data_IF_202086194847
#
_entry.id   IF_202086194847
#
_cell.length_a   1.000
_cell.length_b   1.000
_cell.length_c   1.000
_cell.angle_alpha   90.00
_cell.angle_beta   90.00
_cell.angle_gamma   90.00
#
_symmetry.space_group_name_H-M   'P 1'
#
loop_
_entity.id
_entity.type
_entity.pdbx_description
1 polymer ?
#
# COMPACT_ATOMS: atom_id res chain seq x y z
N UNK A 1 -22.53 7.95 8.77
CA UNK A 1 -21.37 8.30 7.82
C UNK A 1 -20.85 7.79 6.75
N UNK A 2 -21.16 8.51 5.64
CA UNK A 2 -20.39 7.29 4.51
C UNK A 2 -18.91 7.75 4.66
N UNK A 3 -18.08 6.63 4.39
CA UNK A 3 -16.20 6.68 4.62
C UNK A 3 -16.29 7.48 3.16
N UNK A 4 -15.33 8.43 3.24
CA UNK A 4 -14.32 8.65 2.15
C UNK A 4 -13.14 7.82 1.79
N UNK A 5 -13.31 7.42 0.39
CA UNK A 5 -12.24 6.25 -0.24
C UNK A 5 -11.80 6.76 -1.05
N UNK A 6 -10.22 7.07 -0.95
CA UNK A 6 -9.40 7.28 -2.18
C UNK A 6 -8.44 5.99 -2.20
N UNK A 7 -8.42 5.55 -3.59
CA UNK A 7 -7.55 4.37 -4.27
C UNK A 7 -7.04 4.41 -5.41
N UNK A 8 -6.26 4.33 -5.81
CA UNK A 8 -5.27 4.32 -7.29
C UNK A 8 -4.36 3.47 -7.10
N UNK A 9 -3.87 2.93 -8.38
CA UNK A 9 -2.52 2.44 -8.78
C UNK A 9 -1.63 3.52 -9.50
N UNK A 10 -0.68 4.02 -9.15
CA UNK A 10 -0.01 5.32 -9.20
C UNK A 10 1.33 4.41 -10.08
N UNK A 11 1.73 5.26 -11.35
CA UNK A 11 2.92 5.10 -11.97
C UNK A 11 3.90 6.06 -11.80
N UNK A 12 3.75 7.21 -10.68
CA UNK A 12 4.51 7.84 -10.59
C UNK A 12 4.46 7.96 -8.90
N UNK A 13 6.04 8.36 -8.18
CA UNK A 13 6.50 8.80 -6.77
C UNK A 13 5.21 8.98 -5.61
N UNK A 14 4.87 7.96 -4.82
CA UNK A 14 3.70 8.25 -3.89
C UNK A 14 4.48 9.61 -2.80
N UNK A 15 3.55 10.86 -2.82
CA UNK A 15 3.54 11.82 -1.59
C UNK A 15 2.94 11.49 -0.48
N UNK A 16 3.70 10.50 0.48
CA UNK A 16 3.39 10.41 1.79
C UNK A 16 2.75 11.09 3.13
N UNK A 17 3.67 12.31 2.82
CA UNK A 17 2.84 13.66 3.87
C UNK A 17 1.79 13.56 3.32
N UNK A 18 1.30 13.88 1.82
CA UNK A 18 0.04 14.46 1.73
C UNK A 18 -0.89 13.42 1.94
N UNK A 19 -0.40 11.81 1.43
CA UNK A 19 -1.65 11.09 1.22
C UNK A 19 -2.09 10.86 3.02
N UNK A 20 -0.98 10.71 3.80
CA UNK A 20 -1.39 11.16 5.24
C UNK A 20 -2.33 12.20 5.78
N UNK A 21 -2.06 13.44 5.34
CA UNK A 21 -2.86 14.24 5.45
C UNK A 21 -4.25 14.51 5.05
N UNK A 22 -4.37 13.70 3.81
CA UNK A 22 -5.87 13.42 3.50
C UNK A 22 -6.49 12.37 4.28
N UNK A 23 -5.94 11.81 4.72
CA UNK A 23 -6.71 10.54 5.38
C UNK A 23 -6.93 11.43 7.08
N UNK A 24 -6.52 12.97 7.31
CA UNK A 24 -7.50 13.41 8.49
C UNK A 24 -8.39 14.27 8.78
N UNK A 25 -9.08 14.13 9.66
CA UNK A 25 -10.41 14.42 9.68
C UNK A 25 -11.03 14.88 10.95
N UNK A 26 -12.06 15.83 11.19
CA UNK A 26 -11.98 16.54 12.63
C UNK A 26 -12.98 15.58 13.48
N UNK A 27 -13.55 14.20 13.06
CA UNK A 27 -14.19 13.43 13.55
C UNK A 27 -13.25 12.16 14.04
N UNK A 28 -11.59 12.27 13.83
CA UNK A 28 -11.05 11.41 13.56
C UNK A 28 -10.01 11.43 14.77
N UNK A 29 -9.91 10.41 15.86
CA UNK A 29 -9.32 10.42 16.79
C UNK A 29 -7.81 9.63 16.37
N UNK A 30 -7.38 9.00 15.74
CA UNK A 30 -6.57 8.59 14.82
C UNK A 30 -6.28 7.93 13.69
N UNK A 31 -4.96 8.13 13.55
CA UNK A 31 -4.90 7.68 11.83
C UNK A 31 -3.86 6.24 12.06
N UNK A 32 -4.67 4.85 11.11
CA UNK A 32 -3.23 4.13 11.25
C UNK A 32 -2.35 4.05 10.27
N UNK A 33 -1.47 3.96 9.66
CA UNK A 33 -0.84 4.24 8.37
C UNK A 33 0.39 3.05 8.40
N UNK A 34 0.47 2.26 7.31
CA UNK A 34 1.24 1.50 6.67
C UNK A 34 2.18 2.09 5.20
N UNK A 35 3.28 2.45 5.56
CA UNK A 35 4.46 2.66 4.34
C UNK A 35 5.23 1.52 4.24
N UNK A 36 4.81 1.09 2.87
CA UNK A 36 5.84 -0.11 2.23
C UNK A 36 7.01 0.67 1.52
N UNK A 37 8.43 0.05 1.61
CA UNK A 37 9.66 0.71 1.20
C UNK A 37 10.55 -0.38 0.33
N UNK A 38 11.34 -0.15 -0.76
CA UNK A 38 11.93 -1.29 -1.22
C UNK A 38 13.14 -0.90 -0.11
N UNK A 39 14.10 -2.35 0.20
CA UNK A 39 14.64 -3.13 0.86
C UNK A 39 15.72 -3.60 -0.35
N UNK A 40 17.04 -3.11 0.57
CA UNK A 40 18.23 -4.15 -0.43
C UNK A 40 18.30 -5.59 0.12
N UNK A 41 17.34 -6.01 1.18
CA UNK A 41 17.26 -7.20 1.56
C UNK A 41 16.05 -8.38 0.57
N UNK A 42 16.55 -9.31 0.14
CA UNK A 42 16.20 -9.83 -1.48
C UNK A 42 14.89 -10.55 -0.39
N UNK A 43 13.60 -11.15 -0.79
CA UNK A 43 12.51 -11.51 -0.40
C UNK A 43 12.94 -13.22 -0.61
N UNK A 44 14.31 -13.81 -1.18
CA UNK A 44 14.96 -15.08 -1.01
C UNK A 44 15.84 -15.16 0.32
N UNK A 45 15.94 -15.44 1.25
CA UNK A 45 17.05 -15.08 2.28
C UNK A 45 18.40 -15.92 1.86
N UNK A 46 18.36 -16.99 1.04
CA UNK A 46 19.32 -17.71 0.35
C UNK A 46 20.22 -17.20 -0.64
N UNK A 47 20.00 -15.86 -0.96
CA UNK A 47 21.06 -15.71 -1.98
C UNK A 47 21.80 -14.49 -1.22
N UNK A 48 22.71 -14.29 -1.92
CA UNK A 48 23.54 -12.91 -1.44
C UNK A 48 23.31 -11.69 -2.51
N UNK A 49 22.78 -12.06 -3.43
CA UNK A 49 21.92 -10.91 -3.82
C UNK A 49 21.81 -9.65 -3.26
N UNK A 50 21.88 -8.40 -3.44
CA UNK A 50 21.62 -7.39 -2.91
C UNK A 50 20.13 -7.01 -4.19
N UNK A 51 19.41 -6.51 -3.78
CA UNK A 51 18.67 -6.24 -4.43
C UNK A 51 18.75 -4.34 -5.05
N UNK A 52 18.94 -3.90 -6.10
CA UNK A 52 18.94 -2.62 -6.04
C UNK A 52 18.27 -1.65 -6.54
N UNK A 53 17.05 -2.15 -7.10
CA UNK A 53 15.77 -1.84 -7.16
C UNK A 53 14.35 -3.14 -7.18
N UNK A 54 13.34 -2.23 -7.26
CA UNK A 54 12.15 -3.53 -7.26
C UNK A 54 11.12 -2.62 -9.00
N UNK A 55 10.51 -3.20 -9.65
CA UNK A 55 9.33 -3.11 -10.48
C UNK A 55 8.37 -4.26 -10.47
N UNK A 56 7.53 -2.91 -10.70
CA UNK A 56 6.02 -3.59 -10.43
C UNK A 56 4.92 -3.38 -11.09
N UNK A 57 4.64 -4.30 -11.72
CA UNK A 57 3.88 -4.38 -13.03
C UNK A 57 1.99 -5.03 -12.00
N UNK A 58 0.68 -4.25 -12.36
CA UNK A 58 0.18 -4.33 -12.19
C UNK A 58 -1.24 -4.78 -13.23
N UNK A 59 -2.21 -6.14 -12.74
CA UNK A 59 -3.50 -5.54 -14.14
C UNK A 59 -4.29 -4.65 -14.01
N UNK A 60 -4.08 -3.76 -15.78
CA UNK A 60 -4.61 -2.87 -15.95
C UNK A 60 -5.73 -2.35 -15.28
N UNK A 61 -6.86 -3.25 -15.46
CA UNK A 61 -8.13 -2.81 -14.26
C UNK A 61 -8.29 -3.59 -13.07
N UNK A 62 -8.16 -4.90 -13.02
CA UNK A 62 -8.41 -5.71 -11.75
C UNK A 62 -8.07 -5.13 -10.70
N UNK A 63 -6.56 -5.01 -10.56
CA UNK A 63 -5.46 -3.75 -9.68
C UNK A 63 -6.70 -2.85 -8.62
N UNK A 64 -6.99 -2.05 -9.99
CA UNK A 64 -7.51 -0.32 -9.61
C UNK A 64 -8.52 -1.53 -8.85
N UNK A 65 -9.39 -2.33 -9.43
CA UNK A 65 -10.93 -2.93 -8.65
C UNK A 65 -10.72 -3.78 -7.30
N UNK A 66 -10.03 -4.51 -7.32
CA UNK A 66 -9.32 -4.96 -6.19
C UNK A 66 -9.29 -4.25 -5.09
N UNK A 67 -8.24 -3.35 -5.24
CA UNK A 67 -8.10 -2.06 -4.27
C UNK A 67 -9.16 -1.48 -4.21
N UNK A 68 -9.86 -0.54 -4.43
CA UNK A 68 -11.02 -0.07 -4.32
C UNK A 68 -12.13 -1.12 -3.47
N UNK A 69 -12.69 -2.27 -3.57
CA UNK A 69 -13.09 -3.29 -3.23
C UNK A 69 -12.52 -3.84 -1.61
N UNK A 70 -11.58 -3.75 -1.35
CA UNK A 70 -10.37 -4.21 0.20
C UNK A 70 -10.50 -2.82 0.93
N UNK A 71 -10.33 -1.54 -0.27
CA UNK A 71 -10.62 -0.29 1.13
C UNK A 71 -12.21 -0.31 1.31
N UNK A 72 -13.58 -0.77 0.40
CA UNK A 72 -14.42 -0.68 0.57
C UNK A 72 -14.96 -1.33 2.16
N UNK A 73 -14.60 -2.28 1.56
CA UNK A 73 -14.58 -4.21 3.08
C UNK A 73 -13.98 -3.38 4.59
N UNK A 74 -12.68 -2.54 4.24
CA UNK A 74 -11.96 -2.16 5.19
C UNK A 74 -13.18 -0.82 6.25
N UNK A 75 -13.63 0.13 5.62
CA UNK A 75 -14.58 1.34 5.76
C UNK A 75 -15.72 0.25 6.66
N UNK A 76 -16.06 -0.33 5.66
CA UNK A 76 -17.63 -0.83 6.50
C UNK A 76 -16.82 -1.81 7.98
N UNK A 77 -15.88 -2.61 7.89
CA UNK A 77 -15.92 -4.14 8.70
C UNK A 77 -15.30 -2.75 10.10
N UNK A 78 -14.78 -1.65 9.82
CA UNK A 78 -14.11 -0.96 11.41
C UNK A 78 -14.81 0.18 11.32
N UNK A 79 -15.97 0.78 10.44
CA UNK A 79 -16.71 1.45 10.34
C UNK A 79 -15.33 3.03 10.38
N UNK A 80 -14.98 3.07 9.36
CA UNK A 80 -14.00 4.32 9.40
C UNK A 80 -14.43 5.52 8.77
N UNK A 81 -13.46 6.29 8.99
CA UNK A 81 -14.09 7.65 8.07
C UNK A 81 -13.35 7.65 6.92
N UNK A 82 -12.46 7.66 6.67
CA UNK A 82 -11.79 7.90 5.49
C UNK A 82 -10.18 6.70 5.61
N UNK A 83 -10.37 6.13 3.75
CA UNK A 83 -9.26 5.10 4.11
C UNK A 83 -8.27 5.65 2.51
N UNK A 84 -7.24 5.46 2.42
CA UNK A 84 -6.29 6.02 1.51
C UNK A 84 -5.59 5.16 1.34
N UNK A 85 -5.64 4.03 -0.42
CA UNK A 85 -4.65 2.96 -0.25
C UNK A 85 -4.01 3.28 -1.71
N UNK A 86 -2.97 3.65 -2.01
CA UNK A 86 -2.25 4.22 -3.20
C UNK A 86 -1.21 2.95 -3.70
N UNK A 87 -1.15 1.87 -4.08
CA UNK A 87 -0.06 1.33 -4.86
C UNK A 87 0.94 2.06 -6.06
N UNK A 88 1.91 1.77 -5.85
CA UNK A 88 3.35 2.19 -7.11
C UNK A 88 3.25 0.74 -8.09
N UNK A 89 3.14 1.54 -8.97
CA UNK A 89 3.51 0.63 -10.70
C UNK A 89 4.99 1.00 -10.75
N UNK A 90 5.82 0.46 -11.92
CA UNK A 90 7.54 1.25 -12.20
C UNK A 90 8.07 0.66 -11.80
N UNK A 91 9.42 1.19 -11.70
CA UNK A 91 10.51 1.12 -11.45
C UNK A 91 10.83 1.95 -9.80
N UNK A 92 11.01 1.46 -8.56
CA UNK A 92 11.15 1.69 -7.70
C UNK A 92 12.12 1.87 -7.22
N UNK A 93 12.56 2.93 -6.50
CA UNK A 93 14.46 3.15 -5.83
C UNK A 93 14.76 2.50 -4.45
N UNK A 94 15.91 1.62 -3.82
CA UNK A 94 15.94 1.63 -2.43
C UNK A 94 15.41 2.63 -2.14
N UNK A 95 14.33 2.65 -1.14
CA UNK A 95 13.86 3.70 0.24
C UNK A 95 12.09 4.15 -0.42
N UNK A 96 12.46 4.02 -1.68
CA UNK A 96 10.93 4.68 -2.08
C UNK A 96 9.74 3.93 -1.83
N UNK A 97 8.76 4.61 -1.39
CA UNK A 97 7.20 4.17 -1.12
C UNK A 97 6.76 3.16 -1.82
N UNK A 98 6.36 2.34 -1.84
CA UNK A 98 5.67 1.68 -2.91
C UNK A 98 3.96 1.23 -2.53
N UNK A 99 3.74 1.43 -1.49
CA UNK A 99 2.43 1.43 -1.06
C UNK A 99 2.43 2.24 0.19
N UNK A 100 1.09 3.14 -0.18
CA UNK A 100 0.71 3.67 1.30
C UNK A 100 -0.70 3.36 1.49
N UNK A 101 -0.98 3.11 2.81
CA UNK A 101 -2.08 3.03 3.81
C UNK A 101 -2.63 3.60 4.80
N UNK A 102 -3.57 4.35 4.64
CA UNK A 102 -4.06 5.29 5.58
C UNK A 102 -5.29 5.36 6.23
N UNK A 103 -5.85 4.75 7.48
CA UNK A 103 -7.05 4.71 7.82
C UNK A 103 -7.74 5.53 8.75
N UNK A 104 -8.62 6.21 8.89
CA UNK A 104 -9.07 7.24 9.93
C UNK A 104 -10.12 6.34 10.71
N UNK A 105 -10.11 6.89 11.91
CA UNK A 105 -11.36 6.47 12.73
C UNK A 105 -11.35 7.31 13.83
N UNK A 106 -12.71 7.36 14.90
CA UNK A 106 -12.87 7.78 16.19
C UNK A 106 -11.32 7.77 17.01
N UNK A 107 -11.24 6.02 17.00
CA UNK A 107 -10.23 5.77 18.25
C UNK A 107 -9.28 4.97 17.40
N UNK A 108 -7.97 4.95 18.06
CA UNK A 108 -6.80 4.23 17.23
C UNK A 108 -6.82 2.62 17.09
N UNK A 109 -7.29 2.01 18.04
CA UNK A 109 -7.69 0.38 17.76
C UNK A 109 -8.53 0.10 16.41
N UNK A 110 -9.62 0.73 16.05
CA UNK A 110 -10.32 0.54 14.53
C UNK A 110 -8.65 0.46 13.31
N UNK A 111 -7.95 1.98 13.85
CA UNK A 111 -7.57 2.52 13.12
C UNK A 111 -6.40 1.45 12.44
N UNK A 112 -5.93 1.46 13.49
CA UNK A 112 -4.61 0.29 13.32
C UNK A 112 -5.28 -1.10 13.34
N UNK A 113 -5.87 -1.61 13.68
CA UNK A 113 -6.58 -3.19 13.10
C UNK A 113 -6.79 -3.33 11.80
N UNK A 114 -7.63 -2.04 10.86
CA UNK A 114 -8.46 -1.79 9.51
C UNK A 114 -7.18 -1.54 8.39
N UNK A 115 -5.64 -0.73 9.17
CA UNK A 115 -4.80 -0.57 8.54
C UNK A 115 -3.89 -1.75 8.20
N UNK A 116 -3.70 -2.87 9.41
CA UNK A 116 -3.16 -4.22 8.94
C UNK A 116 -3.61 -5.52 8.54
N UNK A 117 -5.26 -4.90 8.99
CA UNK A 117 -5.94 -5.80 7.77
C UNK A 117 -6.20 -5.65 6.37
N UNK A 118 -6.03 -4.25 5.71
CA UNK A 118 -5.81 -3.79 4.83
C UNK A 118 -4.31 -3.87 4.20
N UNK A 119 -3.17 -3.88 4.56
CA UNK A 119 -2.11 -4.09 3.93
C UNK A 119 -2.00 -5.84 3.24
N UNK A 120 -2.52 -7.07 4.89
CA UNK A 120 -2.42 -8.15 5.13
C UNK A 120 -3.53 -8.65 3.85
N UNK A 121 -4.41 -8.33 3.29
CA UNK A 121 -5.48 -8.90 2.38
C UNK A 121 -5.13 -8.28 0.99
N UNK A 122 -4.07 -6.86 0.50
CA UNK A 122 -3.40 -6.37 -0.51
C UNK A 122 -2.30 -7.86 -0.62
N UNK A 123 -1.85 -8.15 0.14
CA UNK A 123 -0.19 -8.93 -0.49
C UNK A 123 -1.02 -10.59 -0.43
N UNK A 124 -2.04 -10.67 -0.33
CA UNK A 124 -2.51 -12.01 -1.15
C UNK A 124 -3.42 -11.71 -2.36
N UNK A 125 -4.01 -10.59 -2.40
CA UNK A 125 -5.06 -10.75 -3.48
C UNK A 125 -4.90 -9.71 -4.53
N UNK A 126 -4.08 -8.67 -4.20
CA UNK A 126 -4.26 -7.45 -5.34
C UNK A 126 -3.30 -8.03 -6.40
N UNK A 127 -3.71 -8.18 -7.72
CA UNK A 127 -3.06 -8.70 -8.70
C UNK A 127 -1.65 -7.41 -9.33
N UNK A 128 -1.09 -7.49 -8.89
CA UNK A 128 0.50 -6.67 -8.76
C UNK A 128 1.50 -7.42 -8.28
N UNK A 129 2.25 -7.81 -9.34
CA UNK A 129 3.38 -8.16 -9.48
C UNK A 129 4.97 -7.58 -9.34
N UNK A 130 5.96 -7.92 -8.78
CA UNK A 130 6.62 -7.33 -8.49
C UNK A 130 8.51 -7.91 -9.16
N UNK A 131 9.54 -7.08 -9.43
CA UNK A 131 10.56 -7.91 -10.27
C UNK A 131 11.44 -7.26 -9.10
N UNK A 132 12.57 -8.33 -8.78
CA UNK A 132 13.60 -7.82 -7.95
C UNK A 132 14.67 -7.87 -8.53
N UNK A 133 15.37 -6.80 -9.03
CA UNK A 133 16.80 -6.22 -10.20
C UNK A 133 17.62 -6.28 -9.35
N UNK A 134 18.66 -7.12 -9.39
CA UNK A 134 19.95 -6.99 -8.87
C UNK A 134 21.44 -6.79 -10.02
N UNK A 135 22.21 -6.02 -9.28
CA UNK A 135 23.43 -5.90 -10.47
C UNK A 135 23.77 -6.52 -11.21
N UNK A 136 23.51 -8.12 -11.07
CA UNK A 136 23.62 -9.14 -12.15
C UNK A 136 22.65 -10.05 -12.79
N UNK A 137 21.61 -9.05 -12.72
CA UNK A 137 20.04 -9.39 -13.35
C UNK A 137 19.03 -9.19 -12.65
N UNK A 138 17.32 -9.88 -12.75
CA UNK A 138 16.76 -9.78 -12.05
C UNK A 138 15.91 -11.33 -12.43
N UNK A 139 14.76 -11.43 -11.47
CA UNK A 139 13.68 -12.29 -10.96
C UNK A 139 12.17 -11.74 -10.59
N UNK A 140 11.57 -12.52 -10.88
CA UNK A 140 10.30 -11.90 -10.29
C UNK A 140 9.96 -12.96 -9.10
N UNK A 141 9.42 -12.23 -8.00
CA UNK A 141 8.58 -12.76 -7.11
C UNK A 141 7.40 -13.25 -6.87
#
# INVERSE_FOLDING_TARGET
MVPHITTSISDSPLDVAALIGAAGSPEAGGIGVFVGTVRATPAQPETDRAVVRLEYEAHPTLADETLRALAHDAATKWDLIRVIAIHRTGSCELGEPTVVIACSAPHRAAALEACRWLIDELKTSLPVWKKEIYSDGSSWI
#
